data_IF_076277972028
#
_entry.id   IF_076277972028
#
_cell.length_a   1.000
_cell.length_b   1.000
_cell.length_c   1.000
_cell.angle_alpha   90.00
_cell.angle_beta   90.00
_cell.angle_gamma   90.00
#
_symmetry.space_group_name_H-M   'P 1'
#
loop_
_entity.id
_entity.type
_entity.pdbx_description
1 polymer ?
#
# COMPACT_ATOMS: atom_id res chain seq x y z
N UNK A 1 15.13 -45.63 16.83
CA UNK A 1 13.86 -45.32 16.75
C UNK A 1 13.28 -44.19 15.99
N UNK A 2 12.60 -44.34 14.72
CA UNK A 2 12.39 -43.33 14.21
C UNK A 2 11.38 -42.31 14.41
N UNK A 3 11.35 -41.10 14.95
CA UNK A 3 10.14 -39.72 14.92
C UNK A 3 9.89 -39.45 13.92
N UNK A 4 8.94 -39.36 13.47
CA UNK A 4 7.69 -39.18 12.04
C UNK A 4 7.71 -37.49 12.58
N UNK A 5 8.37 -36.73 11.45
CA UNK A 5 8.27 -35.69 10.91
C UNK A 5 6.90 -34.89 10.73
N UNK A 6 5.49 -34.46 11.00
CA UNK A 6 4.74 -34.18 10.21
C UNK A 6 4.67 -32.82 9.31
N UNK A 7 4.70 -33.49 8.11
CA UNK A 7 4.24 -32.50 6.82
C UNK A 7 3.05 -31.83 7.02
N UNK A 8 3.54 -30.51 7.10
CA UNK A 8 1.94 -29.31 7.34
C UNK A 8 2.44 -29.16 6.09
N UNK A 9 1.23 -28.74 5.47
CA UNK A 9 0.45 -28.32 4.11
C UNK A 9 1.07 -26.70 3.92
N UNK A 10 1.45 -26.86 2.67
CA UNK A 10 1.75 -25.30 1.94
C UNK A 10 0.75 -24.44 2.02
N UNK A 11 0.83 -23.41 2.19
CA UNK A 11 0.17 -22.07 2.46
C UNK A 11 -0.14 -21.76 0.76
N UNK A 12 -1.60 -21.77 0.26
CA UNK A 12 -2.25 -21.32 -1.27
C UNK A 12 -1.64 -20.00 -1.77
N UNK A 13 -1.26 -20.14 -2.51
CA UNK A 13 -0.85 -18.73 -3.37
C UNK A 13 -2.11 -18.70 -4.34
N UNK A 14 -3.22 -17.85 -4.20
CA UNK A 14 -4.13 -17.61 -4.98
C UNK A 14 -3.88 -16.62 -5.64
N UNK A 15 -3.20 -16.20 -6.99
CA UNK A 15 -3.15 -16.04 -7.85
C UNK A 15 -4.81 -15.98 -8.65
N UNK A 16 -5.44 -14.32 -8.84
CA UNK A 16 -6.31 -14.41 -9.41
C UNK A 16 -5.90 -13.79 -10.88
N UNK A 17 -5.87 -14.38 -11.95
CA UNK A 17 -5.96 -13.13 -12.63
C UNK A 17 -7.08 -12.35 -13.21
N UNK A 18 -7.02 -11.07 -13.03
CA UNK A 18 -7.95 -10.31 -14.07
C UNK A 18 -7.71 -10.09 -15.81
N UNK A 19 -8.25 -11.05 -16.75
CA UNK A 19 -7.94 -10.51 -18.18
C UNK A 19 -8.88 -9.47 -18.30
N UNK A 20 -8.50 -8.58 -19.21
CA UNK A 20 -9.57 -7.55 -19.95
C UNK A 20 -9.93 -8.73 -21.29
N UNK A 21 -10.46 -8.96 -21.71
CA UNK A 21 -10.96 -9.58 -22.88
C UNK A 21 -11.15 -8.31 -23.89
N UNK A 22 -10.77 -8.44 -25.04
CA UNK A 22 -10.52 -7.74 -26.38
C UNK A 22 -11.92 -8.41 -26.84
N UNK A 23 -12.68 -7.16 -27.15
CA UNK A 23 -13.98 -7.36 -28.27
C UNK A 23 -13.60 -7.27 -29.36
N UNK A 24 -13.16 -8.02 -30.12
CA UNK A 24 -13.55 -8.04 -31.45
C UNK A 24 -13.69 -9.20 -32.25
N UNK A 25 -14.72 -10.25 -32.29
CA UNK A 25 -15.10 -10.39 -34.28
C UNK A 25 -16.73 -10.91 -34.21
N UNK A 26 -17.07 -10.27 -35.68
CA UNK A 26 -18.59 -10.55 -35.61
C UNK A 26 -18.18 -11.75 -36.52
N UNK A 27 -19.27 -12.97 -36.59
CA UNK A 27 -19.64 -14.02 -36.99
C UNK A 27 -20.96 -14.31 -37.31
N UNK A 28 -21.68 -13.94 -38.39
CA UNK A 28 -23.61 -14.56 -38.46
C UNK A 28 -23.87 -16.14 -38.54
N UNK A 29 -24.82 -15.82 -38.03
CA UNK A 29 -25.58 -16.96 -38.36
C UNK A 29 -26.72 -16.91 -38.25
N UNK A 30 -27.73 -17.53 -38.96
CA UNK A 30 -29.09 -17.82 -39.52
C UNK A 30 -30.13 -17.48 -38.18
N UNK A 31 -31.42 -17.02 -38.55
CA UNK A 31 -32.36 -17.35 -38.34
C UNK A 31 -33.34 -17.78 -38.55
N UNK A 32 -33.85 -18.59 -37.23
CA UNK A 32 -35.02 -19.60 -36.93
C UNK A 32 -36.20 -19.22 -36.30
N UNK A 33 -37.27 -19.57 -36.17
CA UNK A 33 -38.91 -18.40 -36.68
C UNK A 33 -39.59 -18.65 -34.88
N UNK A 34 -39.86 -17.52 -34.87
CA UNK A 34 -40.88 -16.83 -33.56
C UNK A 34 -42.03 -17.66 -33.38
N UNK A 35 -41.79 -17.54 -31.96
CA UNK A 35 -42.97 -18.66 -31.05
C UNK A 35 -43.52 -17.51 -30.49
N UNK A 36 -44.67 -16.80 -30.44
CA UNK A 36 -45.54 -16.28 -29.45
C UNK A 36 -45.71 -16.48 -28.11
N UNK A 37 -45.28 -16.05 -26.92
CA UNK A 37 -45.66 -15.90 -25.51
C UNK A 37 -45.81 -14.72 -25.31
N UNK A 38 -46.70 -14.48 -24.40
CA UNK A 38 -47.71 -14.01 -23.65
C UNK A 38 -46.98 -13.75 -22.66
N UNK A 39 -46.83 -11.98 -22.43
CA UNK A 39 -46.13 -11.56 -21.67
C UNK A 39 -46.52 -11.21 -20.00
N UNK A 40 -45.71 -11.91 -19.03
CA UNK A 40 -46.34 -11.61 -17.79
C UNK A 40 -45.64 -10.23 -17.29
N UNK A 41 -46.29 -9.85 -16.65
CA UNK A 41 -45.36 -8.49 -15.88
C UNK A 41 -43.93 -8.63 -15.26
N UNK A 42 -43.00 -8.81 -15.64
CA UNK A 42 -42.06 -8.51 -14.75
C UNK A 42 -41.80 -7.51 -13.51
N UNK A 43 -41.93 -8.13 -12.45
CA UNK A 43 -41.86 -7.11 -11.62
C UNK A 43 -40.18 -7.04 -11.45
N UNK A 44 -39.80 -5.70 -11.41
CA UNK A 44 -38.33 -5.41 -11.62
C UNK A 44 -38.27 -5.43 -9.77
N UNK A 45 -36.98 -6.28 -10.36
CA UNK A 45 -36.55 -6.58 -8.78
C UNK A 45 -35.28 -5.80 -8.68
N UNK A 46 -36.14 -4.62 -7.66
CA UNK A 46 -35.15 -3.69 -7.33
C UNK A 46 -33.81 -4.24 -6.06
N UNK A 47 -32.93 -4.00 -6.79
CA UNK A 47 -32.00 -4.60 -5.62
C UNK A 47 -31.83 -3.53 -5.19
N UNK A 48 -31.29 -3.89 -3.33
CA UNK A 48 -31.24 -2.39 -2.74
C UNK A 48 -29.85 -2.11 -2.53
N UNK A 49 -29.61 -0.63 -2.95
CA UNK A 49 -28.35 -0.32 -2.92
C UNK A 49 -28.57 -0.04 -1.68
N UNK A 50 -27.22 -0.59 -1.41
CA UNK A 50 -26.54 -0.03 0.15
C UNK A 50 -26.19 1.29 0.14
N UNK A 51 -26.25 2.28 1.38
CA UNK A 51 -25.96 3.25 1.27
C UNK A 51 -24.60 3.62 0.93
N UNK A 52 -24.05 4.27 0.21
CA UNK A 52 -22.55 4.33 0.10
C UNK A 52 -22.33 5.58 1.60
N UNK A 53 -21.48 4.23 2.09
CA UNK A 53 -20.94 4.77 3.38
C UNK A 53 -19.75 5.79 2.92
N UNK A 54 -19.78 7.13 2.73
CA UNK A 54 -18.79 8.00 3.22
C UNK A 54 -17.59 7.94 4.13
N UNK A 55 -16.85 8.49 3.53
CA UNK A 55 -15.42 8.09 4.52
C UNK A 55 -15.47 9.17 5.30
N UNK A 56 -15.36 8.84 6.65
CA UNK A 56 -14.96 10.02 7.77
C UNK A 56 -13.74 10.43 8.08
N UNK A 57 -13.11 11.78 7.94
CA UNK A 57 -11.90 12.09 8.34
C UNK A 57 -12.06 12.38 10.10
N UNK A 58 -10.94 11.74 10.49
CA UNK A 58 -10.47 11.78 12.22
C UNK A 58 -8.89 11.98 12.42
N UNK A 59 -8.63 12.58 13.43
CA UNK A 59 -7.22 12.84 14.07
C UNK A 59 -7.38 11.89 15.41
N UNK A 60 -5.83 11.49 15.30
CA UNK A 60 -5.38 9.94 16.29
C UNK A 60 -4.11 11.23 16.90
N UNK A 61 -3.84 11.07 18.51
CA UNK A 61 -2.67 11.74 18.69
C UNK A 61 -1.87 10.34 19.74
N UNK A 62 -0.78 10.20 18.27
CA UNK A 62 0.13 9.36 18.84
C UNK A 62 1.42 9.71 19.28
N UNK A 63 2.27 9.44 19.96
CA UNK A 63 3.42 10.03 20.84
C UNK A 63 3.61 11.45 20.72
N UNK A 64 2.52 12.21 21.14
CA UNK A 64 2.66 13.91 20.71
C UNK A 64 2.32 14.09 19.43
N UNK A 65 2.37 12.89 18.47
CA UNK A 65 1.98 13.50 17.20
C UNK A 65 0.27 13.33 16.45
N UNK A 66 0.00 14.79 16.09
CA UNK A 66 -1.45 14.11 15.01
C UNK A 66 -1.07 13.63 14.08
N UNK A 67 -1.93 12.19 13.64
CA UNK A 67 -2.50 11.44 13.25
C UNK A 67 -3.51 11.38 12.04
N UNK A 68 -3.57 11.79 10.91
CA UNK A 68 -4.75 11.43 10.15
C UNK A 68 -5.11 10.12 9.52
N UNK A 69 -6.46 10.26 10.02
CA UNK A 69 -6.67 9.00 9.27
C UNK A 69 -8.12 8.60 8.51
N UNK A 70 -8.58 7.95 7.40
CA UNK A 70 -9.95 8.31 7.16
C UNK A 70 -10.88 6.96 7.43
N UNK A 71 -12.18 6.62 8.12
CA UNK A 71 -12.51 5.69 8.37
C UNK A 71 -14.02 5.46 8.06
N UNK A 72 -14.75 4.20 7.21
CA UNK A 72 -15.88 4.22 7.19
C UNK A 72 -16.54 2.47 7.31
N UNK A 73 -17.92 2.42 7.46
CA UNK A 73 -18.28 1.39 7.79
C UNK A 73 -18.23 0.66 9.45
N UNK A 74 -19.05 0.34 9.66
CA UNK A 74 -19.62 0.23 11.11
C UNK A 74 -19.69 -1.39 11.52
N UNK A 75 -19.83 -2.36 10.83
CA UNK A 75 -19.95 -3.48 10.96
C UNK A 75 -18.75 -4.86 10.39
N UNK A 76 -18.61 -5.57 10.92
CA UNK A 76 -17.29 -6.80 10.05
C UNK A 76 -16.26 -7.04 10.66
N UNK A 77 -15.46 -7.44 9.93
CA UNK A 77 -13.99 -7.30 9.85
C UNK A 77 -12.89 -6.15 9.87
N UNK A 78 -12.38 -5.37 11.10
CA UNK A 78 -11.52 -4.24 10.55
C UNK A 78 -10.48 -4.46 9.50
N UNK A 79 -10.37 -3.62 8.59
CA UNK A 79 -8.96 -3.21 7.65
C UNK A 79 -8.13 -1.70 7.95
N UNK A 80 -6.94 -2.25 7.76
CA UNK A 80 -6.43 -0.68 7.41
C UNK A 80 -5.92 -0.87 6.16
N UNK A 81 -5.97 0.01 5.93
CA UNK A 81 -4.82 0.22 4.47
C UNK A 81 -3.58 1.26 4.59
N UNK A 82 -2.60 0.76 4.39
CA UNK A 82 -1.49 1.45 4.21
C UNK A 82 -1.17 2.01 3.07
N UNK A 83 -0.55 3.13 2.89
CA UNK A 83 -0.20 3.69 1.87
C UNK A 83 1.18 4.01 1.45
N UNK A 84 1.93 3.29 0.05
CA UNK A 84 3.21 3.20 -0.33
C UNK A 84 4.68 5.03 -0.08
N UNK A 85 5.03 5.27 -0.48
CA UNK A 85 5.69 6.33 -0.50
C UNK A 85 5.16 7.42 -1.41
N UNK A 86 5.00 8.83 -0.84
CA UNK A 86 4.52 9.77 -1.42
C UNK A 86 2.91 9.68 -1.33
N UNK A 87 2.67 8.64 -0.92
CA UNK A 87 1.08 8.30 -0.49
C UNK A 87 0.48 8.99 0.57
N UNK A 88 -0.78 8.55 0.95
CA UNK A 88 -1.57 9.20 1.65
C UNK A 88 -3.23 8.48 1.61
N UNK A 89 -3.69 8.63 3.39
CA UNK A 89 -5.03 7.82 3.38
C UNK A 89 -5.84 8.20 1.73
N UNK A 90 -6.01 9.33 1.49
CA UNK A 90 -6.42 10.08 0.43
C UNK A 90 -6.32 9.23 -0.70
N UNK A 91 -5.13 8.54 -1.31
CA UNK A 91 -4.93 7.63 -2.42
C UNK A 91 -6.14 6.23 -2.63
N UNK A 92 -6.64 5.78 -1.48
CA UNK A 92 -7.50 4.90 -0.92
C UNK A 92 -9.18 5.67 -1.30
N UNK A 93 -9.34 6.26 -1.48
CA UNK A 93 -10.45 7.15 -1.73
C UNK A 93 -11.59 6.34 -2.66
N UNK A 94 -11.19 5.47 -3.29
CA UNK A 94 -11.74 4.85 -4.22
C UNK A 94 -12.16 3.38 -3.74
N UNK A 95 -10.97 2.61 -3.05
CA UNK A 95 -11.32 1.51 -2.03
C UNK A 95 -12.31 1.92 -0.89
N UNK A 96 -12.17 2.86 -0.12
CA UNK A 96 -12.46 2.53 1.30
C UNK A 96 -14.35 2.55 1.06
N UNK A 97 -14.82 3.59 0.11
CA UNK A 97 -16.26 3.14 0.25
C UNK A 97 -16.67 1.58 -0.52
N UNK A 98 -15.74 1.07 -1.29
CA UNK A 98 -16.15 -0.61 -1.62
C UNK A 98 -15.68 -1.15 -0.66
N UNK A 99 -14.93 -1.46 0.19
CA UNK A 99 -14.43 -2.07 1.20
C UNK A 99 -15.02 -1.93 2.43
N UNK A 100 -15.94 -0.81 2.45
CA UNK A 100 -16.68 -0.82 3.69
C UNK A 100 -17.90 -1.31 3.31
N UNK A 101 -18.23 -1.52 2.27
CA UNK A 101 -19.49 -2.71 2.40
C UNK A 101 -19.24 -4.02 2.75
N UNK A 102 -18.04 -4.51 3.36
CA UNK A 102 -17.66 -5.75 3.78
C UNK A 102 -17.09 -5.90 5.14
N UNK A 103 -16.44 -4.62 5.77
CA UNK A 103 -15.85 -4.15 6.73
C UNK A 103 -15.53 -2.95 7.43
N UNK A 104 -15.26 -2.89 8.92
CA UNK A 104 -15.25 -1.45 9.45
C UNK A 104 -13.23 -1.06 8.53
N UNK A 105 -13.01 -0.33 8.04
CA UNK A 105 -12.19 0.22 6.96
C UNK A 105 -11.22 1.31 7.30
N UNK A 106 -10.14 1.74 7.67
CA UNK A 106 -9.16 2.51 8.43
C UNK A 106 -8.18 3.11 7.43
N UNK A 107 -8.44 4.04 6.67
CA UNK A 107 -6.84 4.20 5.91
C UNK A 107 -6.21 5.28 6.95
N UNK A 108 -4.62 5.57 6.73
CA UNK A 108 -4.04 5.91 7.58
C UNK A 108 -2.94 6.70 6.97
N UNK A 109 -2.75 7.66 7.29
CA UNK A 109 -1.65 8.62 6.72
C UNK A 109 -0.13 8.39 8.22
N UNK A 110 0.59 7.99 7.93
CA UNK A 110 1.71 7.51 8.25
C UNK A 110 2.41 8.91 8.76
N UNK A 111 2.74 8.37 9.74
CA UNK A 111 3.89 9.93 10.28
C UNK A 111 4.64 10.34 9.34
N UNK A 112 4.98 11.33 8.84
CA UNK A 112 5.81 12.38 7.83
C UNK A 112 4.55 12.24 6.24
N UNK A 113 3.53 11.64 6.28
CA UNK A 113 2.83 11.90 5.26
C UNK A 113 1.58 12.27 5.44
N UNK A 114 1.09 12.24 4.17
CA UNK A 114 -0.33 12.52 3.91
C UNK A 114 -0.90 14.05 5.11
N UNK A 115 -1.43 14.52 5.64
CA UNK A 115 -2.11 15.95 6.82
C UNK A 115 -1.67 14.80 8.20
N UNK A 116 -0.65 13.97 8.20
CA UNK A 116 -0.25 13.61 9.65
C UNK A 116 1.12 14.85 10.07
N UNK A 117 1.44 14.81 11.23
CA UNK A 117 2.63 15.51 11.17
C UNK A 117 3.83 15.10 11.16
N UNK A 118 4.71 16.22 10.61
CA UNK A 118 6.13 15.73 9.90
C UNK A 118 7.10 16.47 10.75
N UNK A 119 7.52 16.07 11.87
CA UNK A 119 8.31 16.08 13.10
C UNK A 119 9.66 16.30 12.20
N UNK A 120 10.62 17.66 12.26
CA UNK A 120 11.80 17.79 11.79
C UNK A 120 12.83 16.37 12.02
N UNK A 121 13.43 15.76 10.70
CA UNK A 121 14.51 14.76 11.24
C UNK A 121 15.68 15.33 10.73
N UNK A 122 16.02 16.60 10.64
CA UNK A 122 17.32 17.41 10.53
C UNK A 122 18.18 17.32 12.09
N UNK A 123 19.11 17.27 11.58
CA UNK A 123 20.06 17.01 13.69
C UNK A 123 19.50 16.09 14.22
N UNK A 124 18.72 15.24 13.75
CA UNK A 124 18.35 13.79 14.60
C UNK A 124 19.38 13.15 13.80
N UNK A 125 19.76 11.87 14.54
CA UNK A 125 20.21 10.73 13.49
C UNK A 125 19.62 9.95 12.58
N UNK A 126 20.29 9.88 10.82
CA UNK A 126 18.99 9.86 9.62
C UNK A 126 18.22 8.10 10.26
N UNK A 127 17.25 8.62 9.53
CA UNK A 127 16.33 7.51 10.00
C UNK A 127 15.88 7.34 11.25
N UNK A 128 15.79 8.05 12.50
CA UNK A 128 15.82 7.85 13.42
C UNK A 128 13.85 8.03 13.76
N UNK A 129 13.47 8.87 12.84
CA UNK A 129 11.87 9.17 13.25
C UNK A 129 11.45 8.31 11.77
N UNK A 130 11.72 8.26 10.67
CA UNK A 130 10.70 7.79 9.26
C UNK A 130 11.52 6.92 8.97
N UNK A 131 11.44 5.13 9.68
CA UNK A 131 11.35 4.13 8.91
C UNK A 131 10.43 2.93 9.68
N UNK A 132 10.70 1.72 9.00
CA UNK A 132 9.58 0.79 8.70
C UNK A 132 8.91 0.66 10.33
N UNK A 133 10.46 0.27 11.27
CA UNK A 133 9.98 -0.24 12.52
C UNK A 133 9.22 0.72 13.07
N UNK A 134 9.55 2.16 13.43
CA UNK A 134 8.39 2.87 13.83
C UNK A 134 7.12 3.27 13.06
N UNK A 135 7.02 2.92 11.83
CA UNK A 135 5.61 2.87 11.23
C UNK A 135 5.09 1.87 11.79
N UNK A 136 5.61 0.52 11.85
CA UNK A 136 5.21 -0.94 12.56
C UNK A 136 4.66 -0.68 13.96
N UNK A 137 5.11 0.10 14.41
CA UNK A 137 5.16 0.87 16.17
C UNK A 137 3.94 1.34 16.12
N UNK A 138 3.68 2.26 14.78
CA UNK A 138 2.03 3.20 14.91
C UNK A 138 1.41 2.26 14.27
N UNK A 139 1.44 1.74 13.39
CA UNK A 139 0.14 0.68 13.01
C UNK A 139 -0.38 0.02 14.38
N UNK A 140 0.77 -0.81 15.04
CA UNK A 140 0.17 -1.45 16.35
C UNK A 140 -0.30 -0.81 17.54
N UNK A 141 0.15 0.77 17.55
CA UNK A 141 -1.07 1.16 18.31
C UNK A 141 -2.09 1.56 18.16
N UNK A 142 -2.38 1.79 16.88
CA UNK A 142 -3.37 2.56 15.77
C UNK A 142 -4.59 1.44 15.82
N UNK A 143 -3.97 -0.23 15.85
CA UNK A 143 -5.04 -1.35 16.06
C UNK A 143 -5.55 -1.68 17.23
N UNK A 144 -4.51 -1.02 18.56
CA UNK A 144 -4.47 -0.96 20.09
C UNK A 144 -6.07 -0.02 20.56
N UNK A 145 -5.49 0.98 20.49
CA UNK A 145 -6.02 2.17 20.01
C UNK A 145 -7.43 3.32 19.66
N UNK A 146 -7.28 2.76 18.48
CA UNK A 146 -8.44 3.07 17.43
C UNK A 146 -9.35 2.14 17.12
N UNK A 147 -8.88 0.80 16.56
CA UNK A 147 -9.65 -0.04 16.31
C UNK A 147 -10.25 -0.94 17.25
N UNK A 148 -9.49 -1.07 18.36
CA UNK A 148 -9.62 -1.99 19.36
C UNK A 148 -9.51 -3.91 19.26
N UNK A 149 -9.58 -3.89 18.22
CA UNK A 149 -9.59 -5.40 17.57
C UNK A 149 -8.53 -5.83 16.56
N UNK A 150 -8.41 -7.13 16.20
CA UNK A 150 -7.03 -7.42 15.54
C UNK A 150 -7.81 -6.94 14.12
N UNK A 151 -6.99 -7.13 13.21
CA UNK A 151 -7.40 -6.29 11.87
C UNK A 151 -6.42 -6.89 10.91
N UNK A 152 -7.01 -6.44 9.79
CA UNK A 152 -6.27 -6.90 8.19
C UNK A 152 -5.60 -5.97 7.81
N UNK A 153 -3.92 -5.83 7.42
CA UNK A 153 -3.29 -4.52 7.15
C UNK A 153 -2.92 -5.15 5.84
N UNK A 154 -3.77 -3.95 5.45
CA UNK A 154 -3.89 -3.98 3.56
C UNK A 154 -2.80 -3.14 3.16
N UNK A 155 -1.73 -3.07 2.36
CA UNK A 155 -0.46 -2.18 1.99
C UNK A 155 0.28 -2.37 0.56
N UNK A 156 0.35 -0.86 0.02
CA UNK A 156 0.55 -0.76 -1.30
C UNK A 156 1.69 -0.51 -0.89
N UNK A 157 3.01 -1.06 -2.22
CA UNK A 157 4.69 -0.83 -1.84
C UNK A 157 5.35 -0.99 -0.87
N UNK A 158 6.16 0.01 -0.50
CA UNK A 158 6.80 0.17 1.13
C UNK A 158 5.96 0.16 2.38
N UNK A 159 4.66 0.51 2.19
CA UNK A 159 3.97 0.23 3.13
C UNK A 159 3.74 -1.34 3.41
N UNK A 160 4.09 -2.17 2.28
CA UNK A 160 4.00 -3.45 2.78
C UNK A 160 5.16 -4.02 3.87
N UNK A 161 6.31 -3.43 3.61
CA UNK A 161 7.39 -3.32 4.46
C UNK A 161 6.89 -3.29 6.18
N UNK A 162 6.21 -2.11 5.98
CA UNK A 162 5.90 -1.30 7.69
C UNK A 162 4.42 -2.42 7.89
N UNK A 163 3.64 -3.30 6.87
CA UNK A 163 2.62 -3.87 7.81
C UNK A 163 3.45 -5.38 7.94
N UNK A 164 4.06 -5.84 7.00
CA UNK A 164 5.00 -7.09 7.25
C UNK A 164 5.43 -6.89 8.97
N UNK A 165 6.83 -5.90 8.99
CA UNK A 165 7.27 -5.71 10.39
C UNK A 165 6.06 -5.54 11.16
N UNK A 166 4.82 -4.63 11.72
CA UNK A 166 3.55 -4.57 12.42
C UNK A 166 3.50 -6.19 12.89
N UNK A 167 3.00 -6.72 11.71
CA UNK A 167 2.24 -8.19 12.32
C UNK A 167 3.50 -9.08 12.61
N UNK A 168 4.97 -9.07 12.24
CA UNK A 168 5.97 -9.76 13.17
C UNK A 168 5.90 -9.47 14.62
N UNK A 169 6.00 -8.00 14.75
CA UNK A 169 6.01 -7.59 16.04
C UNK A 169 5.37 -7.92 17.20
N UNK A 170 3.95 -7.72 16.41
CA UNK A 170 2.39 -7.83 17.60
C UNK A 170 1.61 -8.66 16.89
N UNK A 171 1.83 -10.16 16.43
CA UNK A 171 0.83 -10.71 15.80
C UNK A 171 -0.69 -11.03 16.55
N UNK A 172 -0.89 -11.12 17.38
CA UNK A 172 -1.77 -10.67 17.94
C UNK A 172 -3.10 -9.66 17.47
N UNK A 173 -2.35 -8.42 17.21
CA UNK A 173 -2.88 -7.36 16.72
C UNK A 173 -3.52 -7.79 14.82
N UNK A 174 -2.71 -8.67 14.44
CA UNK A 174 -2.92 -8.98 12.90
C UNK A 174 -3.53 -10.27 12.65
N UNK A 175 -4.86 -9.65 11.76
CA UNK A 175 -5.95 -11.37 11.37
C UNK A 175 -4.74 -11.30 9.79
N UNK A 176 -4.35 -10.65 9.15
CA UNK A 176 -3.74 -11.24 7.91
C UNK A 176 -3.30 -10.02 7.25
N UNK A 177 -2.08 -9.84 6.04
CA UNK A 177 -1.60 -9.17 5.81
C UNK A 177 -1.97 -9.05 4.79
N UNK A 178 -2.20 -8.26 2.88
CA UNK A 178 -2.37 -8.03 1.74
C UNK A 178 -1.43 -7.12 1.88
N UNK A 179 -0.45 -7.56 0.35
CA UNK A 179 0.74 -7.00 -0.19
C UNK A 179 0.03 -6.82 -1.13
N UNK A 180 -0.12 -5.48 -1.89
CA UNK A 180 0.04 -4.46 -3.59
C UNK A 180 0.44 -4.21 -3.94
N UNK A 181 1.32 -4.65 -4.73
CA UNK A 181 2.64 -4.12 -5.53
C UNK A 181 3.65 -4.13 -4.64
N UNK A 182 3.98 -5.06 -3.89
CA UNK A 182 5.09 -4.76 -2.15
C UNK A 182 6.38 -3.93 -3.65
N UNK A 183 7.15 -3.16 -2.13
CA UNK A 183 8.55 -2.89 -2.58
C UNK A 183 9.45 -3.77 -2.10
N UNK A 184 9.92 -4.33 -3.37
CA UNK A 184 11.22 -5.47 -3.17
C UNK A 184 12.67 -3.95 -2.19
N UNK A 185 12.79 -3.01 -2.53
CA UNK A 185 13.70 -2.08 -1.49
C UNK A 185 14.89 -2.85 -2.50
N UNK A 186 14.84 -2.61 -3.96
CA UNK A 186 15.71 -2.72 -4.90
C UNK A 186 16.89 -1.90 -4.70
N UNK A 187 17.11 -0.31 -4.09
CA UNK A 187 17.95 0.41 -3.63
C UNK A 187 18.17 0.08 -1.95
N UNK A 188 17.71 -0.92 -1.63
CA UNK A 188 18.70 -1.22 -0.47
C UNK A 188 20.35 -1.36 -0.20
N UNK A 189 21.24 -0.94 0.77
CA UNK A 189 22.35 -0.64 0.91
C UNK A 189 22.93 -2.66 1.00
N UNK A 190 22.57 -3.62 0.97
CA UNK A 190 22.95 -5.24 1.23
C UNK A 190 22.65 -5.50 -0.14
N UNK A 191 21.62 -4.62 -1.40
CA UNK A 191 21.84 -5.18 -2.70
C UNK A 191 22.53 -4.52 -3.54
N UNK A 192 23.38 -3.76 -3.12
CA UNK A 192 24.37 -2.78 -3.80
C UNK A 192 25.71 -3.46 -4.00
N UNK A 193 26.17 -3.29 -5.01
CA UNK A 193 27.81 -3.47 -5.00
C UNK A 193 28.22 -2.59 -4.54
N UNK A 194 29.53 -3.33 -3.28
CA UNK A 194 30.39 -2.53 -2.16
C UNK A 194 31.30 -0.98 -2.93
N UNK A 195 31.48 -1.53 -4.08
CA UNK A 195 31.88 -0.44 -4.97
C UNK A 195 31.29 1.00 -4.75
N UNK A 196 29.63 0.68 -5.34
CA UNK A 196 28.60 1.79 -5.18
C UNK A 196 28.24 2.15 -4.18
N UNK A 197 28.74 1.59 -2.83
CA UNK A 197 28.08 1.56 -1.91
C UNK A 197 28.44 3.19 -0.95
N UNK A 198 29.79 3.94 -1.30
CA UNK A 198 30.18 4.82 -0.60
C UNK A 198 29.60 5.87 -1.61
N UNK A 199 29.42 5.95 -2.85
CA UNK A 199 29.24 6.91 -3.89
C UNK A 199 27.73 7.70 -3.45
N UNK A 200 26.92 6.01 -2.87
CA UNK A 200 25.46 5.97 -2.89
C UNK A 200 24.99 7.18 -1.18
N UNK A 201 25.86 6.78 -0.50
CA UNK A 201 26.51 7.47 0.75
C UNK A 201 26.59 9.08 0.95
N UNK A 202 27.26 9.16 -0.19
CA UNK A 202 27.73 10.24 -0.13
C UNK A 202 26.80 11.64 -1.00
N UNK A 203 26.00 10.75 -1.35
CA UNK A 203 24.65 11.30 -2.81
C UNK A 203 23.45 11.21 -1.37
N UNK A 204 23.27 10.48 -0.93
CA UNK A 204 22.24 10.34 0.10
C UNK A 204 22.33 12.01 0.99
N UNK A 205 23.97 11.66 1.86
CA UNK A 205 24.08 12.91 2.72
C UNK A 205 24.08 13.97 1.85
N UNK A 206 24.33 14.68 0.57
CA UNK A 206 24.16 15.49 0.44
C UNK A 206 22.82 16.12 -0.10
N UNK A 207 21.93 14.83 -0.76
CA UNK A 207 20.51 15.34 -1.06
C UNK A 207 20.01 15.70 0.53
N UNK A 208 20.16 15.09 1.85
CA UNK A 208 19.88 15.38 2.76
C UNK A 208 19.94 16.51 3.76
N UNK A 209 21.20 16.94 3.69
CA UNK A 209 22.20 18.43 4.46
C UNK A 209 22.26 19.55 3.60
N UNK A 210 21.97 19.29 2.66
CA UNK A 210 22.55 20.68 1.61
C UNK A 210 21.18 21.31 1.03
N UNK A 211 21.30 22.51 0.30
CA UNK A 211 20.28 23.68 -0.39
C UNK A 211 20.02 22.40 -1.88
N UNK A 212 21.16 21.47 -2.15
CA UNK A 212 20.69 20.63 -3.60
C UNK A 212 19.79 19.58 -3.21
N UNK A 213 19.34 18.80 -1.88
CA UNK A 213 18.05 18.09 -2.01
C UNK A 213 16.64 19.51 -1.75
N UNK A 214 16.72 20.21 -1.61
CA UNK A 214 15.36 21.17 -1.25
C UNK A 214 15.20 21.61 -2.95
N UNK A 215 16.06 21.82 -3.57
CA UNK A 215 15.93 21.67 -5.24
C UNK A 215 15.55 20.88 -5.67
N UNK A 216 16.20 19.60 -5.42
CA UNK A 216 15.66 18.65 -6.10
C UNK A 216 14.21 18.09 -5.58
N UNK A 217 13.67 18.11 -4.44
CA UNK A 217 12.41 17.93 -4.16
C UNK A 217 11.50 19.00 -4.71
N UNK A 218 11.72 20.36 -4.88
CA UNK A 218 11.22 21.71 -5.53
C UNK A 218 10.57 21.36 -7.04
N UNK A 219 11.53 20.11 -7.47
CA UNK A 219 11.34 19.82 -9.28
C UNK A 219 10.38 18.49 -9.16
N UNK A 220 10.60 17.77 -8.37
CA UNK A 220 9.65 16.40 -7.67
C UNK A 220 8.52 16.99 -7.84
N UNK A 221 8.28 18.12 -6.34
CA UNK A 221 6.68 18.18 -6.11
C UNK A 221 6.31 19.16 -7.44
N UNK A 222 6.16 18.88 -8.01
CA UNK A 222 5.56 19.67 -9.29
C UNK A 222 4.41 18.80 -9.87
N UNK A 223 2.98 19.73 -10.16
CA UNK A 223 1.68 18.75 -10.71
C UNK A 223 2.27 17.65 -11.67
N UNK A 224 2.84 18.41 -12.47
CA UNK A 224 3.64 18.17 -13.99
C UNK A 224 4.38 16.74 -13.66
N UNK A 225 5.27 16.87 -12.83
CA UNK A 225 6.47 15.55 -12.76
C UNK A 225 5.73 14.92 -12.09
N UNK A 226 4.78 14.85 -10.98
CA UNK A 226 3.91 14.11 -10.19
C UNK A 226 3.05 13.28 -11.13
N UNK A 227 2.12 14.10 -11.93
CA UNK A 227 1.39 13.68 -12.96
C UNK A 227 1.91 12.57 -14.03
N UNK A 228 3.58 12.53 -14.26
CA UNK A 228 4.36 12.01 -15.16
C UNK A 228 4.82 10.29 -14.48
N UNK A 229 5.45 10.85 -13.30
CA UNK A 229 5.59 9.78 -12.23
C UNK A 229 4.29 9.00 -11.89
N UNK A 230 3.32 9.53 -11.76
CA UNK A 230 1.73 8.42 -11.84
C UNK A 230 1.95 7.44 -12.97
N UNK A 231 1.65 8.61 -14.11
CA UNK A 231 1.49 7.94 -15.36
C UNK A 231 2.44 6.53 -15.69
N UNK A 232 3.50 6.63 -15.35
CA UNK A 232 4.58 5.24 -15.14
C UNK A 232 3.88 4.23 -14.72
N UNK A 233 3.80 4.53 -13.08
CA UNK A 233 3.38 3.79 -12.50
C UNK A 233 2.12 2.68 -12.72
N UNK A 234 1.41 3.62 -13.14
CA UNK A 234 -0.42 3.12 -13.29
C UNK A 234 -0.34 2.23 -14.66
N UNK A 235 -0.69 1.10 -14.71
CA UNK A 235 -0.61 0.09 -16.08
C UNK A 235 -1.74 0.96 -16.70
N UNK A 236 -2.82 2.06 -16.74
CA UNK A 236 -4.01 2.62 -17.40
C UNK A 236 -3.46 4.54 -17.22
N UNK A 237 -2.61 4.87 -17.97
CA UNK A 237 -2.09 6.54 -18.06
C UNK A 237 -3.47 7.54 -17.28
N UNK A 238 -4.49 6.72 -18.16
CA UNK A 238 -6.30 7.33 -18.56
C UNK A 238 -6.68 7.42 -16.86
N UNK A 239 -6.39 6.88 -15.93
CA UNK A 239 -6.72 6.89 -15.06
C UNK A 239 -6.40 7.35 -13.58
N UNK A 240 -5.12 8.25 -14.04
CA UNK A 240 -3.98 9.38 -13.69
C UNK A 240 -4.92 10.75 -14.08
N UNK A 241 -6.00 11.01 -13.32
CA UNK A 241 -6.75 12.26 -13.21
C UNK A 241 -6.02 13.10 -12.40
N UNK A 242 -6.56 14.92 -12.90
CA UNK A 242 -5.59 15.88 -12.17
C UNK A 242 -6.61 15.60 -10.44
N UNK A 243 -7.07 15.23 -10.16
CA UNK A 243 -7.67 14.85 -9.07
C UNK A 243 -6.70 13.77 -8.23
N UNK A 244 -6.35 12.86 -8.88
CA UNK A 244 -5.49 12.31 -8.16
C UNK A 244 -3.97 12.72 -7.87
N UNK A 245 -3.68 13.34 -8.93
CA UNK A 245 -2.58 13.99 -8.40
C UNK A 245 -2.58 15.47 -7.51
N UNK A 246 -3.58 15.95 -7.40
CA UNK A 246 -3.87 16.72 -6.20
C UNK A 246 -3.47 15.96 -4.88
N UNK A 247 -4.36 15.15 -4.86
CA UNK A 247 -4.68 14.17 -3.78
C UNK A 247 -2.95 13.86 -3.33
N UNK A 248 -2.38 13.52 -4.21
CA UNK A 248 -0.47 13.43 -3.70
C UNK A 248 0.02 14.37 -3.64
N UNK A 249 -0.41 15.16 -4.52
CA UNK A 249 0.42 16.64 -4.49
C UNK A 249 0.31 17.79 -3.28
N UNK A 250 -0.39 17.60 -2.31
CA UNK A 250 -1.23 18.88 -1.99
C UNK A 250 -0.53 18.25 -0.56
N UNK A 251 -0.53 17.25 0.16
CA UNK A 251 0.12 16.80 1.15
C UNK A 251 1.65 16.83 1.33
N UNK A 252 2.08 16.92 0.11
CA UNK A 252 3.42 16.93 -0.18
C UNK A 252 3.86 18.44 -0.14
N UNK A 253 3.05 19.48 -0.27
CA UNK A 253 3.49 20.52 -0.10
C UNK A 253 3.44 21.56 1.29
N UNK A 254 2.52 20.38 2.23
CA UNK A 254 2.93 20.94 3.71
C UNK A 254 4.13 21.17 4.26
N UNK A 255 4.42 21.93 5.03
CA UNK A 255 5.38 22.28 5.54
C UNK A 255 6.06 21.20 6.22
N UNK A 256 7.42 20.80 6.24
CA UNK A 256 8.24 19.63 6.64
C UNK A 256 8.39 18.19 5.84
N UNK A 257 7.35 18.44 4.92
CA UNK A 257 7.35 17.37 3.84
C UNK A 257 8.49 17.48 2.81
N UNK A 258 9.36 18.51 2.56
CA UNK A 258 10.58 17.88 2.05
C UNK A 258 11.55 17.30 2.79
N UNK A 259 11.24 17.80 4.11
CA UNK A 259 12.91 16.89 5.14
C UNK A 259 12.20 15.70 4.94
N UNK A 260 11.07 15.16 5.66
CA UNK A 260 10.54 13.70 5.33
C UNK A 260 11.16 13.29 3.99
N UNK A 261 10.79 13.79 2.93
CA UNK A 261 11.08 13.16 1.69
C UNK A 261 12.56 13.23 1.66
N UNK A 262 13.29 13.62 2.00
CA UNK A 262 14.62 13.43 1.92
C UNK A 262 15.33 12.55 2.60
N UNK A 263 14.88 12.73 4.30
CA UNK A 263 15.45 11.63 5.01
C UNK A 263 14.93 10.14 4.35
N UNK A 264 14.06 10.04 3.93
CA UNK A 264 13.51 9.01 3.69
C UNK A 264 14.05 8.03 2.28
N UNK A 265 13.93 8.94 1.27
CA UNK A 265 15.16 8.65 0.12
C UNK A 265 16.40 8.64 0.10
N UNK A 266 16.95 9.19 1.62
CA UNK A 266 18.32 8.63 1.85
C UNK A 266 18.35 7.40 2.69
N UNK A 267 17.15 6.55 3.33
CA UNK A 267 17.01 5.51 3.76
C UNK A 267 17.68 4.00 3.17
N UNK A 268 18.57 3.73 2.99
CA UNK A 268 18.94 2.74 2.19
C UNK A 268 19.09 1.31 3.62
N UNK A 269 18.73 1.57 4.70
CA UNK A 269 19.10 0.37 5.59
C UNK A 269 17.71 -0.36 6.12
N UNK A 270 17.57 -0.86 6.96
CA UNK A 270 15.97 -1.45 7.84
C UNK A 270 15.85 -2.55 7.17
N UNK A 271 14.42 -3.15 7.50
CA UNK A 271 14.23 -4.35 7.12
C UNK A 271 14.24 -4.96 5.81
N UNK A 272 13.75 -6.25 4.82
CA UNK A 272 13.47 -6.33 4.05
C UNK A 272 12.31 -7.44 3.60
N UNK A 273 11.40 -7.07 3.13
CA UNK A 273 10.26 -7.92 2.76
C UNK A 273 10.70 -9.36 3.08
N UNK A 274 11.70 -10.12 2.04
CA UNK A 274 12.75 -11.32 2.14
C UNK A 274 12.84 -11.65 3.86
N UNK A 275 13.32 -10.67 4.27
CA UNK A 275 14.00 -11.29 5.88
C UNK A 275 12.27 -11.05 6.43
N UNK A 276 11.47 -10.17 6.77
CA UNK A 276 10.33 -10.34 7.28
C UNK A 276 9.45 -11.37 6.99
N UNK A 277 9.23 -12.02 5.91
CA UNK A 277 8.60 -13.58 5.79
C UNK A 277 8.53 -14.59 5.84
N UNK A 278 9.79 -14.94 6.50
CA UNK A 278 9.93 -16.36 7.37
C UNK A 278 9.97 -16.21 8.35
N UNK A 279 9.79 -14.83 9.19
CA UNK A 279 9.75 -14.36 10.30
C UNK A 279 7.91 -14.19 10.93
N UNK A 280 7.13 -14.20 9.53
CA UNK A 280 5.72 -14.21 9.55
C UNK A 280 5.22 -15.41 10.73
N UNK A 281 4.72 -15.31 11.74
CA UNK A 281 3.48 -16.34 12.25
C UNK A 281 2.44 -16.87 11.26
N UNK A 282 2.51 -18.40 11.76
CA UNK A 282 2.23 -19.14 10.56
C UNK A 282 0.40 -18.95 10.87
N UNK A 283 0.03 -18.65 11.70
CA UNK A 283 -1.75 -18.38 12.05
C UNK A 283 -1.79 -16.77 10.89
N UNK A 284 -0.68 -16.01 10.87
CA UNK A 284 -0.82 -14.63 10.05
C UNK A 284 -1.06 -15.38 8.69
N UNK A 285 -2.26 -15.43 7.78
CA UNK A 285 -1.79 -15.46 6.33
C UNK A 285 -1.34 -13.94 5.84
N UNK A 286 -0.51 -14.47 5.08
CA UNK A 286 0.11 -13.51 3.70
C UNK A 286 -0.85 -13.55 2.52
N UNK A 287 -0.95 -12.34 1.94
CA UNK A 287 -2.02 -12.52 0.40
C UNK A 287 -1.09 -11.18 -0.40
N UNK A 288 -0.52 -11.73 -1.75
CA UNK A 288 0.09 -10.88 -2.62
C UNK A 288 -0.42 -10.55 -3.88
N UNK A 289 -1.21 -9.62 -4.19
CA UNK A 289 -1.77 -8.86 -5.10
C UNK A 289 -0.77 -7.93 -6.61
N UNK A 290 -0.74 -8.22 -7.15
CA UNK A 290 0.41 -7.99 -8.25
C UNK A 290 -0.42 -7.11 -9.64
N UNK A 291 -0.16 -5.71 -10.01
CA UNK A 291 -0.38 -5.56 -11.30
C UNK A 291 0.63 -6.42 -12.30
N UNK A 292 0.04 -7.07 -13.34
CA UNK A 292 0.79 -7.81 -14.59
C UNK A 292 2.05 -6.71 -14.96
N UNK A 293 1.19 -5.59 -15.50
CA UNK A 293 1.79 -3.85 -16.02
C UNK A 293 3.10 -3.42 -14.87
N UNK A 294 3.55 -3.71 -13.49
CA UNK A 294 4.30 -3.06 -12.63
C UNK A 294 5.74 -2.71 -13.78
N UNK A 295 5.53 -1.51 -14.20
CA UNK A 295 7.22 -1.40 -14.36
C UNK A 295 8.00 -1.14 -13.53
N UNK A 296 7.83 -1.25 -12.03
CA UNK A 296 9.13 -0.76 -10.95
C UNK A 296 9.19 -2.45 -10.97
N UNK A 297 8.63 -3.57 -10.60
CA UNK A 297 9.11 -4.81 -9.72
C UNK A 297 8.11 -5.87 -11.05
N UNK A 298 8.93 -6.10 -11.98
CA UNK A 298 8.30 -7.28 -12.76
C UNK A 298 7.85 -8.46 -11.78
N UNK A 299 6.91 -8.69 -11.66
CA UNK A 299 5.98 -9.86 -11.46
C UNK A 299 6.67 -11.40 -11.32
N UNK A 300 7.06 -11.23 -12.66
CA UNK A 300 7.32 -12.60 -13.15
C UNK A 300 8.84 -12.91 -12.21
N UNK A 301 9.92 -12.15 -12.44
CA UNK A 301 11.42 -12.23 -11.67
C UNK A 301 10.84 -12.11 -10.21
N UNK A 302 9.53 -11.44 -9.72
CA UNK A 302 10.13 -10.93 -8.33
C UNK A 302 8.74 -12.15 -7.54
N UNK A 303 8.10 -12.73 -8.32
CA UNK A 303 7.40 -13.92 -7.66
C UNK A 303 8.07 -15.27 -7.62
N UNK A 304 9.31 -15.14 -8.21
CA UNK A 304 10.44 -16.08 -7.54
C UNK A 304 10.99 -16.31 -6.49
N UNK A 305 11.14 -14.85 -5.73
CA UNK A 305 12.05 -14.76 -4.94
C UNK A 305 10.76 -14.80 -3.64
N UNK A 306 9.05 -14.76 -3.73
CA UNK A 306 7.98 -14.93 -3.16
C UNK A 306 7.58 -16.52 -2.87
N UNK A 307 8.02 -17.59 -4.19
CA UNK A 307 7.67 -18.75 -4.08
C UNK A 307 8.64 -19.37 -3.45
N UNK A 308 9.63 -18.74 -2.83
CA UNK A 308 10.44 -19.60 -1.75
C UNK A 308 10.10 -19.79 -0.89
N UNK A 309 9.04 -18.72 -0.42
CA UNK A 309 8.97 -18.38 1.55
C UNK A 309 7.46 -19.16 1.26
N UNK A 310 6.30 -19.65 0.41
CA UNK A 310 5.66 -20.08 -0.03
C UNK A 310 5.16 -21.34 -0.50
#
# INVERSE_FOLDING_TARGET
MASAASLSAPAHIVTSRVSHADRRTASRVAKAPRATATSAPTSARVTPTRPTVDPTEKDWQWEGHKIRYTCAGDEGPAMILVHGFGGNADHWRKNVPVLAKRGRVFAIDLLGYGYSDKPNPMGQPQNSIYNFENWARQLNAFIEEIVGEPAFIMCNSVGGVAGLQAAVDAPATCRGVVLINPSLRGLHITKQPDIIKPFVAILQKTLRTTDIGQKFFKNVARAETVKNILKEAYGNPEAVTDELVECILKPGLQPGAAEVFLDFISYSGGPLPEELLPKMPKEVPVRIVWGQADPWCDPVTTSTLFLIFF
#
